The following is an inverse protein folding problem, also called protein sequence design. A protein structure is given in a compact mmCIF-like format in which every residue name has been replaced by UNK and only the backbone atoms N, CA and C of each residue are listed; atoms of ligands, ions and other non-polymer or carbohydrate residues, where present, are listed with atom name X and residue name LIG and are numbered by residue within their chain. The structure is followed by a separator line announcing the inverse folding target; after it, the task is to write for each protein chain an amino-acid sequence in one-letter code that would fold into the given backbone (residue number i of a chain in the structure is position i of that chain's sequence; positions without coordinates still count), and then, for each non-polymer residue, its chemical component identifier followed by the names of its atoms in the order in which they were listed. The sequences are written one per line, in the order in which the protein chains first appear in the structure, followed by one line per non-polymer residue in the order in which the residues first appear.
data_IF_348724373891
#
_entry.id   IF_348724373891
#
_cell.length_a   1.000
_cell.length_b   1.000
_cell.length_c   1.000
_cell.angle_alpha   90.00
_cell.angle_beta   90.00
_cell.angle_gamma   90.00
#
_symmetry.space_group_name_H-M   'P 1'
#
loop_
_entity.id
_entity.type
_entity.pdbx_description
1 polymer ?
#
# COMPACT_ATOMS: atom_id res chain seq x y z
N UNK A 1 -21.74 19.50 -14.53
CA UNK A 1 -23.18 19.21 -14.44
C UNK A 1 -23.58 19.40 -13.44
N UNK A 2 -23.46 18.64 -12.01
CA UNK A 2 -23.57 19.24 -10.75
C UNK A 2 -23.77 20.40 -9.86
N UNK A 3 -22.54 21.14 -10.44
CA UNK A 3 -22.17 22.63 -9.60
C UNK A 3 -22.89 23.26 -10.79
N UNK A 4 -23.60 23.18 -11.81
CA UNK A 4 -24.71 23.99 -12.82
C UNK A 4 -25.87 23.77 -12.24
N UNK A 5 -26.69 22.43 -11.54
CA UNK A 5 -27.43 22.49 -11.27
C UNK A 5 -27.96 23.22 -9.48
N UNK A 6 -26.27 23.39 -8.89
CA UNK A 6 -26.70 24.23 -7.22
C UNK A 6 -26.54 22.68 -6.67
N UNK A 7 -26.17 21.72 -7.32
CA UNK A 7 -26.09 20.17 -6.74
C UNK A 7 -24.31 20.21 -6.18
N UNK A 8 -24.21 19.23 -5.46
CA UNK A 8 -23.02 18.64 -4.53
C UNK A 8 -22.61 17.42 -5.16
N UNK A 9 -20.79 17.54 -5.78
CA UNK A 9 -20.62 16.32 -6.30
C UNK A 9 -19.53 15.57 -5.53
N UNK A 10 -19.80 14.53 -5.14
CA UNK A 10 -19.05 13.74 -3.93
C UNK A 10 -18.15 12.68 -5.09
N UNK A 11 -17.14 12.98 -4.53
CA UNK A 11 -16.13 11.49 -5.03
C UNK A 11 -16.45 10.43 -4.60
N UNK A 12 -15.83 9.31 -5.51
CA UNK A 12 -15.78 8.47 -5.32
C UNK A 12 -15.12 7.78 -4.03
N UNK A 13 -15.40 6.54 -3.35
CA UNK A 13 -14.58 6.15 -2.15
C UNK A 13 -12.82 5.44 -2.99
N UNK A 14 -11.95 5.99 -2.55
CA UNK A 14 -10.55 6.06 -2.78
C UNK A 14 -10.80 4.08 -2.70
N UNK A 15 -9.99 3.53 -3.73
CA UNK A 15 -9.97 1.63 -3.44
C UNK A 15 -8.84 1.41 -3.32
N UNK A 16 -7.74 2.14 -3.44
CA UNK A 16 -6.15 1.53 -3.14
C UNK A 16 -5.27 2.81 -2.19
N UNK A 17 -4.73 2.25 -1.29
CA UNK A 17 -3.62 2.86 -0.59
C UNK A 17 -2.41 2.35 -0.18
N UNK A 18 -1.28 3.41 -0.82
CA UNK A 18 0.14 3.43 -0.58
C UNK A 18 0.67 3.56 1.06
N UNK A 19 0.72 2.06 1.48
CA UNK A 19 1.05 1.80 3.29
C UNK A 19 3.00 1.79 2.96
N UNK A 20 3.91 2.16 3.94
CA UNK A 20 5.10 2.21 3.65
C UNK A 20 5.29 1.97 5.55
N UNK A 21 6.16 1.23 5.55
CA UNK A 21 6.68 1.36 7.57
C UNK A 21 7.71 2.32 7.56
N UNK A 22 7.24 3.02 8.48
CA UNK A 22 8.12 4.33 9.47
C UNK A 22 9.26 4.14 10.38
N UNK A 23 8.57 2.31 11.38
CA UNK A 23 9.65 2.12 12.39
C UNK A 23 9.77 0.69 12.39
N UNK A 24 10.94 0.76 13.02
CA UNK A 24 11.31 -0.89 13.24
C UNK A 24 10.16 -1.62 14.25
N UNK A 25 10.05 -2.78 13.97
CA UNK A 25 9.43 -4.14 14.79
C UNK A 25 10.21 -4.26 16.15
N UNK A 26 11.06 -4.03 16.12
CA UNK A 26 11.40 -4.22 17.71
C UNK A 26 10.39 -3.58 18.74
N UNK A 27 9.76 -4.44 19.67
CA UNK A 27 9.20 -4.07 21.20
C UNK A 27 7.50 -3.75 20.57
N UNK A 28 7.32 -4.55 19.20
CA UNK A 28 5.69 -4.21 19.15
C UNK A 28 5.17 -5.39 19.61
N UNK A 29 4.03 -5.18 20.03
CA UNK A 29 3.04 -6.14 20.47
C UNK A 29 2.64 -6.95 19.99
N UNK A 30 2.35 -8.43 19.93
CA UNK A 30 2.11 -9.36 18.87
C UNK A 30 0.73 -9.51 18.71
N UNK A 31 0.15 -9.12 18.76
CA UNK A 31 -1.23 -8.45 17.34
C UNK A 31 -0.79 -7.00 16.74
N UNK A 32 0.37 -6.27 16.83
CA UNK A 32 0.59 -5.36 15.76
C UNK A 32 1.55 -6.15 14.60
N UNK A 33 2.38 -7.03 15.22
CA UNK A 33 3.44 -7.36 14.68
C UNK A 33 2.95 -8.78 13.63
N UNK A 34 1.66 -9.44 14.35
CA UNK A 34 1.28 -9.85 12.99
C UNK A 34 0.17 -9.54 12.22
N UNK A 35 -0.49 -8.33 12.72
CA UNK A 35 -0.78 -7.58 11.64
C UNK A 35 0.34 -7.12 10.32
N UNK A 36 1.34 -6.58 10.50
CA UNK A 36 2.45 -6.10 9.95
C UNK A 36 3.37 -6.91 8.95
N UNK A 37 2.89 -8.21 10.00
CA UNK A 37 3.42 -9.44 8.91
C UNK A 37 2.68 -9.93 7.76
N UNK A 38 1.07 -9.71 8.07
CA UNK A 38 0.52 -10.12 7.26
C UNK A 38 0.44 -9.45 6.10
N UNK A 39 0.90 -7.88 6.09
CA UNK A 39 1.25 -6.91 5.52
C UNK A 39 2.40 -7.07 4.75
N UNK A 40 3.13 -8.00 5.14
CA UNK A 40 4.63 -8.03 4.27
C UNK A 40 5.20 -7.00 4.94
N UNK A 41 5.15 -5.82 5.93
CA UNK A 41 5.66 -4.38 6.42
C UNK A 41 7.06 -4.96 7.77
N UNK A 42 8.01 -6.18 7.22
CA UNK A 42 8.69 -6.63 8.35
C UNK A 42 9.85 -5.54 8.52
N UNK A 43 9.96 -4.53 7.69
CA UNK A 43 11.35 -3.69 7.39
C UNK A 43 10.94 -2.53 7.70
N UNK A 44 12.33 -1.21 7.93
CA UNK A 44 11.77 -0.04 7.73
C UNK A 44 11.51 0.42 6.07
N UNK A 45 10.89 1.35 6.13
CA UNK A 45 10.53 1.77 4.63
C UNK A 45 10.58 0.82 3.33
N UNK A 46 10.11 -0.37 4.07
CA UNK A 46 9.34 -1.03 2.95
C UNK A 46 7.75 -0.36 2.52
N UNK A 47 7.34 -1.12 1.50
CA UNK A 47 5.73 -0.47 1.05
C UNK A 47 5.01 -1.34 0.15
N UNK A 48 4.03 -1.06 0.81
CA UNK A 48 3.04 -2.03 -0.52
C UNK A 48 1.76 -1.50 -0.69
N UNK A 49 1.05 -1.39 -1.96
CA UNK A 49 0.07 -1.12 -2.27
C UNK A 49 -1.34 -2.22 -1.60
N UNK A 50 -1.97 -1.67 -1.23
CA UNK A 50 -2.98 -2.64 -0.80
C UNK A 50 -4.33 -2.29 -1.56
N UNK A 51 -5.30 -3.18 -1.16
CA UNK A 51 -6.85 -2.97 -2.12
C UNK A 51 -7.96 -2.27 -0.50
N UNK A 52 -8.43 -1.38 -0.38
CA UNK A 52 -8.96 -1.01 0.56
C UNK A 52 -10.41 -1.36 0.86
N UNK A 53 -10.56 -2.48 1.68
CA UNK A 53 -11.92 -2.90 2.00
C UNK A 53 -12.06 -2.50 3.50
N UNK A 54 -13.03 -2.95 4.38
CA UNK A 54 -13.55 -2.56 5.64
C UNK A 54 -12.63 -3.59 6.59
N UNK A 55 -11.93 -4.62 6.24
CA UNK A 55 -11.03 -5.47 6.95
C UNK A 55 -9.69 -4.80 6.87
N UNK A 56 -9.48 -4.31 5.74
CA UNK A 56 -7.99 -3.60 5.86
C UNK A 56 -7.85 -2.70 6.15
N UNK A 57 -8.91 -1.78 6.23
CA UNK A 57 -8.71 -0.76 6.66
C UNK A 57 -8.91 -0.63 8.63
N UNK A 58 -9.55 -1.77 9.17
CA UNK A 58 -9.47 -1.96 10.37
C UNK A 58 -8.04 -2.82 10.64
N UNK A 59 -7.05 -3.46 9.65
CA UNK A 59 -5.96 -3.55 9.93
C UNK A 59 -4.80 -2.42 9.98
N UNK A 60 -5.32 -1.61 8.98
CA UNK A 60 -4.41 -0.33 9.15
C UNK A 60 -4.43 0.69 10.18
N UNK A 61 -5.80 0.37 10.97
CA UNK A 61 -5.70 1.14 12.47
C UNK A 61 -5.28 0.77 13.06
N UNK A 62 -5.60 -0.67 13.09
CA UNK A 62 -4.56 -1.31 14.09
C UNK A 62 -2.82 -1.14 14.24
N UNK A 63 -2.22 -0.92 13.08
CA UNK A 63 -1.06 -0.90 13.13
C UNK A 63 -0.38 0.56 12.61
N UNK A 64 -1.61 1.52 12.24
CA UNK A 64 -1.27 3.31 11.98
C UNK A 64 0.01 3.55 12.66
N UNK A 65 0.27 3.52 13.95
CA UNK A 65 1.81 4.23 15.03
C UNK A 65 2.89 4.11 13.69
N UNK A 66 3.00 2.85 13.35
CA UNK A 66 4.21 1.94 12.74
C UNK A 66 4.30 1.98 11.39
N UNK A 67 2.77 2.84 10.54
CA UNK A 67 2.71 2.96 9.39
C UNK A 67 2.73 4.27 8.86
N UNK A 68 3.23 4.45 7.63
CA UNK A 68 2.78 6.21 6.85
C UNK A 68 1.73 5.45 5.72
N UNK A 69 0.39 6.17 5.74
CA UNK A 69 -0.36 5.43 4.71
C UNK A 69 -1.37 6.62 3.74
N UNK A 70 -1.65 6.86 2.57
CA UNK A 70 -2.21 7.17 2.29
C UNK A 70 -2.99 6.82 0.62
N UNK A 71 -4.32 7.67 0.72
CA UNK A 71 -4.81 7.34 -0.79
C UNK A 71 -3.54 7.35 -2.28
N UNK A 72 -3.63 6.52 -3.12
CA UNK A 72 -2.50 6.26 -4.30
C UNK A 72 -3.23 6.70 -5.54
N UNK A 73 -2.06 7.93 -5.95
CA UNK A 73 -2.56 8.32 -7.29
C UNK A 73 -1.69 6.90 -8.36
N UNK A 74 -2.51 7.63 -9.09
CA UNK A 74 -1.73 6.72 -10.71
C UNK A 74 -0.33 6.79 -11.33
N UNK A 75 0.22 8.31 -10.93
CA UNK A 75 1.28 9.14 -11.15
C UNK A 75 2.54 8.00 -10.37
N UNK A 76 2.05 8.14 -8.99
CA UNK A 76 2.85 7.58 -7.75
C UNK A 76 3.44 6.37 -7.83
N UNK A 77 1.89 5.58 -8.28
CA UNK A 77 1.79 3.76 -8.54
C UNK A 77 2.98 3.98 -9.90
N UNK A 78 3.16 4.28 -11.03
CA UNK A 78 3.68 4.15 -12.00
C UNK A 78 5.46 4.50 -11.49
N UNK A 79 5.34 5.72 -10.66
CA UNK A 79 7.26 5.87 -10.60
C UNK A 79 7.61 5.27 -9.60
N UNK A 80 6.70 4.52 -8.46
CA UNK A 80 6.89 3.29 -7.41
C UNK A 80 7.19 1.84 -8.03
N UNK A 81 6.42 1.06 -9.15
CA UNK A 81 6.97 0.40 -10.06
C UNK A 81 7.89 0.22 -11.07
N UNK A 82 8.33 1.31 -11.52
CA UNK A 82 9.37 1.71 -12.66
C UNK A 82 10.59 1.77 -11.55
N UNK A 83 10.72 2.81 -10.73
CA UNK A 83 11.62 2.71 -10.30
C UNK A 83 12.08 1.63 -8.73
N UNK A 84 11.36 0.97 -8.34
CA UNK A 84 11.29 0.06 -6.89
C UNK A 84 10.43 -1.22 -7.27
N UNK A 85 9.71 -1.26 -8.42
CA UNK A 85 9.30 -2.51 -8.67
C UNK A 85 9.84 -4.07 -8.85
N UNK A 86 9.62 -5.06 -7.83
CA UNK A 86 10.31 -6.02 -7.88
C UNK A 86 9.34 -7.13 -8.20
N UNK A 87 9.46 -7.90 -8.63
CA UNK A 87 8.25 -9.51 -9.22
C UNK A 87 9.33 -10.65 -8.39
N UNK A 88 8.37 -11.62 -7.85
CA UNK A 88 8.86 -12.77 -7.13
C UNK A 88 8.45 -13.84 -8.31
N UNK A 89 9.44 -14.13 -9.26
CA UNK A 89 9.66 -14.94 -10.06
C UNK A 89 10.44 -16.62 -9.39
N UNK A 90 9.94 -17.39 -9.18
CA UNK A 90 11.01 -19.05 -8.56
C UNK A 90 11.32 -18.42 -7.42
N UNK A 91 10.07 -17.81 -6.45
CA UNK A 91 10.71 -17.72 -5.09
C UNK A 91 11.60 -16.79 -4.66
N UNK A 92 12.68 -16.24 -5.78
CA UNK A 92 13.41 -14.99 -6.19
C UNK A 92 12.88 -13.61 -6.29
N UNK A 93 13.53 -12.54 -6.13
CA UNK A 93 13.06 -11.49 -5.66
C UNK A 93 13.85 -11.10 -7.50
N UNK A 94 13.33 -10.86 -8.42
CA UNK A 94 13.94 -10.09 -9.62
C UNK A 94 13.60 -8.42 -9.46
N UNK A 95 14.38 -7.93 -10.24
CA UNK A 95 13.83 -6.19 -10.40
C UNK A 95 13.36 -6.65 -11.73
N UNK A 96 12.20 -5.52 -11.78
CA UNK A 96 11.00 -5.55 -13.43
C UNK A 96 11.72 -4.51 -14.07
N UNK A 97 12.71 -5.06 -15.15
CA UNK A 97 13.03 -4.08 -16.31
C UNK A 97 13.07 -4.65 -17.38
N UNK A 98 12.35 -5.70 -17.50
CA UNK A 98 11.96 -6.35 -19.07
C UNK A 98 10.35 -6.84 -19.17
N UNK A 99 9.15 -6.37 -19.62
CA UNK A 99 7.79 -6.95 -19.53
C UNK A 99 8.32 -8.60 -19.99
N UNK A 100 9.43 -8.58 -20.58
CA UNK A 100 8.91 -10.48 -20.70
C UNK A 100 8.95 -11.36 -19.44
N UNK A 101 9.74 -10.59 -18.44
CA UNK A 101 9.24 -11.05 -16.87
C UNK A 101 7.30 -11.17 -16.04
N UNK A 102 7.15 -10.42 -17.10
CA UNK A 102 5.59 -10.37 -16.08
C UNK A 102 4.65 -11.41 -16.97
N UNK A 103 4.93 -11.74 -18.30
CA UNK A 103 3.80 -12.93 -19.18
C UNK A 103 3.77 -14.29 -17.92
#
# INVERSE_FOLDING_TARGET
MARKAGNFQVPTEPKLASVISIRGINGVSPKVRKVLQLLHLCQIFNGILVKLNKASINMLRIVEPYIAWGYSKLRSVNELIYKRGFGKINKKQIALMDNVLIV
#
